data_IF_006148074465
#
_entry.id   IF_006148074465
#
_cell.length_a   1.000
_cell.length_b   1.000
_cell.length_c   1.000
_cell.angle_alpha   90.00
_cell.angle_beta   90.00
_cell.angle_gamma   90.00
#
_symmetry.space_group_name_H-M   'P 1'
#
loop_
_entity.id
_entity.type
_entity.pdbx_description
1 polymer ?
#
# COMPACT_ATOMS: atom_id res chain seq x y z
N UNK A 1 -5.21 -25.91 6.19
CA UNK A 1 -5.78 -24.83 6.07
C UNK A 1 -6.13 -23.89 4.98
N UNK A 2 -4.76 -23.58 4.14
CA UNK A 2 -4.55 -22.79 2.77
C UNK A 2 -4.70 -23.13 1.75
N UNK A 3 -5.38 -24.47 1.16
CA UNK A 3 -6.04 -24.31 -0.25
C UNK A 3 -7.44 -23.65 -0.25
N UNK A 4 -8.15 -23.65 0.75
CA UNK A 4 -9.87 -23.09 0.18
C UNK A 4 -9.69 -21.27 0.28
N UNK A 5 -8.64 -20.96 0.77
CA UNK A 5 -8.31 -19.16 0.79
C UNK A 5 -8.18 -18.58 -0.35
N UNK A 6 -7.00 -19.26 -1.44
CA UNK A 6 -6.32 -18.74 -2.29
C UNK A 6 -6.51 -19.19 -3.97
N UNK A 7 -7.14 -19.96 -3.90
CA UNK A 7 -7.38 -21.11 -5.23
C UNK A 7 -5.89 -21.50 -6.03
N UNK A 8 -4.87 -21.76 -4.91
CA UNK A 8 -3.50 -21.77 -5.33
C UNK A 8 -3.30 -23.50 -5.49
N UNK A 9 -3.41 -23.99 -6.43
CA UNK A 9 -2.59 -25.95 -6.26
C UNK A 9 -1.68 -25.64 -5.24
N UNK A 10 -1.57 -27.02 -4.41
CA UNK A 10 -0.51 -27.47 -3.72
C UNK A 10 0.63 -27.02 -4.42
N UNK A 11 1.25 -27.69 -5.41
CA UNK A 11 2.66 -27.28 -6.03
C UNK A 11 2.42 -25.39 -5.62
N UNK A 12 2.10 -24.95 -5.86
CA UNK A 12 2.51 -23.72 -5.84
C UNK A 12 2.51 -23.46 -4.40
N UNK A 13 1.67 -23.85 -3.50
CA UNK A 13 1.67 -22.85 -2.31
C UNK A 13 2.96 -24.00 -1.50
N UNK A 14 3.76 -24.87 -1.82
CA UNK A 14 4.85 -25.24 -1.18
C UNK A 14 6.19 -24.45 -1.95
N UNK A 15 5.89 -23.85 -3.17
CA UNK A 15 6.97 -23.61 -3.97
C UNK A 15 6.85 -21.76 -3.61
N UNK A 16 5.73 -21.09 -3.16
CA UNK A 16 5.33 -20.00 -2.02
C UNK A 16 6.25 -19.94 -1.20
N UNK A 17 5.76 -20.61 0.12
CA UNK A 17 6.36 -21.40 1.26
C UNK A 17 7.85 -21.48 1.21
N UNK A 18 8.73 -21.78 0.34
CA UNK A 18 10.46 -22.39 0.12
C UNK A 18 10.33 -20.76 0.15
N UNK A 19 10.03 -19.94 -1.27
CA UNK A 19 10.75 -19.21 -1.79
C UNK A 19 10.83 -17.70 -0.32
N UNK A 20 9.10 -17.73 0.66
CA UNK A 20 9.37 -17.03 1.78
C UNK A 20 10.20 -17.28 2.75
N UNK A 21 10.19 -18.70 3.11
CA UNK A 21 11.17 -18.90 4.03
C UNK A 21 12.84 -18.98 3.33
N UNK A 22 13.22 -19.02 2.03
CA UNK A 22 14.69 -18.86 1.43
C UNK A 22 14.81 -16.81 1.99
N UNK A 23 14.28 -16.46 1.65
CA UNK A 23 14.12 -14.60 1.71
C UNK A 23 13.93 -14.81 3.60
N UNK A 24 13.49 -15.56 4.14
CA UNK A 24 13.52 -15.08 5.60
C UNK A 24 11.93 -14.97 5.90
N UNK A 25 10.84 -14.47 5.34
CA UNK A 25 9.94 -14.14 5.31
C UNK A 25 8.87 -15.73 6.10
N UNK A 26 9.42 -16.46 6.34
CA UNK A 26 8.36 -17.89 6.71
C UNK A 26 9.90 -18.32 7.60
N UNK A 27 9.70 -18.93 8.98
CA UNK A 27 10.26 -19.88 9.67
C UNK A 27 9.49 -21.31 9.53
N UNK A 28 10.18 -21.70 10.13
CA UNK A 28 10.08 -23.21 9.96
C UNK A 28 10.19 -24.35 11.15
N UNK A 29 9.17 -24.67 11.76
CA UNK A 29 9.48 -25.51 12.96
C UNK A 29 8.92 -27.01 13.18
N UNK A 30 9.52 -27.88 12.92
CA UNK A 30 9.48 -29.64 12.74
C UNK A 30 8.75 -29.71 14.31
N UNK A 31 7.43 -30.40 14.00
CA UNK A 31 6.48 -31.00 15.09
C UNK A 31 5.85 -31.70 14.77
N UNK A 32 6.42 -33.47 15.43
CA UNK A 32 6.55 -34.60 14.55
C UNK A 32 7.18 -34.84 13.19
N UNK A 33 5.54 -35.68 12.48
CA UNK A 33 5.63 -35.64 11.44
C UNK A 33 5.42 -34.23 10.66
N UNK A 34 4.93 -33.39 11.04
CA UNK A 34 4.24 -32.07 10.54
C UNK A 34 5.20 -31.24 10.52
N UNK A 35 5.33 -30.20 9.54
CA UNK A 35 5.68 -28.53 9.47
C UNK A 35 5.13 -27.11 9.63
N UNK A 36 5.08 -27.20 10.69
CA UNK A 36 4.55 -25.90 11.04
C UNK A 36 5.10 -24.30 10.30
N UNK A 37 4.73 -24.08 9.55
CA UNK A 37 4.76 -22.25 8.90
C UNK A 37 4.15 -21.11 9.65
N UNK A 38 5.19 -20.48 9.62
CA UNK A 38 5.37 -19.00 10.62
C UNK A 38 6.01 -18.00 9.55
N UNK A 39 4.77 -17.19 9.19
CA UNK A 39 5.22 -15.45 8.73
C UNK A 39 6.16 -14.67 9.62
N UNK A 40 7.16 -14.47 8.98
CA UNK A 40 8.32 -13.70 9.70
C UNK A 40 7.88 -12.25 9.53
N UNK A 41 7.46 -11.11 10.35
CA UNK A 41 7.32 -10.01 9.85
C UNK A 41 8.93 -9.15 9.95
N UNK A 42 10.57 -9.75 10.79
CA UNK A 42 10.85 -8.76 10.84
C UNK A 42 11.43 -8.58 9.84
N UNK A 43 11.75 -9.24 8.50
CA UNK A 43 12.18 -8.88 6.99
C UNK A 43 11.67 -7.76 6.04
N UNK A 44 10.13 -7.96 6.70
CA UNK A 44 9.54 -6.43 6.14
C UNK A 44 9.55 -4.98 6.58
N UNK A 45 10.23 -4.62 8.15
CA UNK A 45 11.18 -3.91 8.53
C UNK A 45 12.34 -3.23 7.80
N UNK A 46 12.98 -3.98 7.16
CA UNK A 46 14.54 -3.18 6.42
C UNK A 46 13.51 -2.75 5.07
N UNK A 47 11.90 -3.19 4.39
CA UNK A 47 11.31 -2.54 3.57
C UNK A 47 10.83 -1.49 4.09
N UNK A 48 10.09 -1.83 5.29
CA UNK A 48 9.55 -0.43 6.24
C UNK A 48 10.90 0.71 6.21
N UNK A 49 11.72 0.57 6.67
CA UNK A 49 13.17 1.46 6.55
C UNK A 49 13.33 1.90 5.15
N UNK A 50 13.47 1.32 4.29
CA UNK A 50 13.67 1.42 2.95
C UNK A 50 12.89 2.32 2.21
N UNK A 51 11.22 1.80 2.60
CA UNK A 51 10.53 2.91 2.04
C UNK A 51 9.90 4.02 2.34
N UNK A 52 10.44 4.35 4.31
CA UNK A 52 10.57 5.65 4.83
C UNK A 52 11.21 6.38 3.99
N UNK A 53 12.22 6.31 3.65
CA UNK A 53 13.14 7.21 2.48
C UNK A 53 12.68 7.76 1.99
N UNK A 54 11.63 7.04 0.76
CA UNK A 54 11.00 7.25 -0.43
C UNK A 54 9.89 8.15 0.21
N UNK A 55 9.36 7.89 1.04
CA UNK A 55 7.63 8.64 1.61
C UNK A 55 8.36 9.98 2.06
N UNK A 56 9.26 10.09 2.67
CA UNK A 56 9.91 11.47 3.61
C UNK A 56 10.22 12.54 1.78
N UNK A 57 10.86 11.79 1.14
CA UNK A 57 11.08 12.86 -0.18
C UNK A 57 10.08 13.09 -1.10
N UNK A 58 8.66 12.17 -1.17
CA UNK A 58 7.28 11.87 -1.87
C UNK A 58 6.59 13.00 -1.04
N UNK A 59 6.26 12.70 0.26
CA UNK A 59 4.96 13.08 0.75
C UNK A 59 5.10 14.84 0.34
N UNK A 60 6.24 15.79 0.83
CA UNK A 60 6.02 16.94 0.70
C UNK A 60 5.49 17.54 -0.42
N UNK A 61 6.35 16.68 -1.41
CA UNK A 61 5.98 17.13 -3.14
C UNK A 61 4.06 17.40 -3.51
N UNK A 62 3.83 15.81 -3.00
CA UNK A 62 2.19 15.36 -3.06
C UNK A 62 1.56 16.27 -2.16
N UNK A 63 1.84 17.00 -0.49
CA UNK A 63 1.02 17.62 0.08
C UNK A 63 0.97 18.51 -0.49
N UNK A 64 2.19 19.49 -1.34
CA UNK A 64 2.21 20.54 -2.09
C UNK A 64 1.10 20.97 -3.47
N UNK A 65 0.68 19.43 -4.07
CA UNK A 65 0.69 19.35 -4.91
C UNK A 65 -1.51 19.31 -4.96
N UNK A 66 -1.64 18.51 -3.50
CA UNK A 66 -2.73 18.54 -3.25
C UNK A 66 -3.40 19.51 -2.50
N UNK A 67 -2.70 20.63 -2.37
CA UNK A 67 -3.05 22.42 -2.01
C UNK A 67 -3.54 22.67 -2.98
N UNK A 68 -3.11 22.67 -4.18
CA UNK A 68 -3.28 23.51 -5.68
C UNK A 68 -5.14 22.93 -6.19
N UNK A 69 -5.84 22.39 -5.76
CA UNK A 69 -6.93 22.28 -5.80
C UNK A 69 -7.86 23.02 -4.58
N UNK A 70 -7.40 23.76 -3.78
CA UNK A 70 -7.98 24.52 -2.92
C UNK A 70 -8.22 25.93 -3.33
N UNK A 71 -6.59 26.68 -4.35
CA UNK A 71 -6.35 27.52 -5.14
C UNK A 71 -7.49 27.91 -6.19
N UNK A 72 -7.78 26.80 -6.90
CA UNK A 72 -8.33 26.59 -7.94
C UNK A 72 -9.98 26.63 -7.17
N UNK A 73 -10.52 26.26 -6.56
CA UNK A 73 -11.69 26.54 -5.79
C UNK A 73 -11.85 27.96 -5.70
N UNK A 74 -11.03 28.75 -4.74
CA UNK A 74 -11.39 29.90 -4.29
C UNK A 74 -11.85 31.23 -5.41
N UNK A 75 -10.46 30.57 -6.61
CA UNK A 75 -10.66 31.84 -7.51
C UNK A 75 -11.59 31.37 -8.66
N UNK A 76 -12.56 30.44 -8.75
CA UNK A 76 -13.95 30.10 -9.69
C UNK A 76 -14.84 30.40 -8.45
N UNK A 77 -14.86 30.69 -7.10
CA UNK A 77 -15.66 30.92 -6.31
C UNK A 77 -16.20 32.85 -6.43
N UNK A 78 -14.66 33.07 -6.34
CA UNK A 78 -14.29 34.45 -6.35
C UNK A 78 -15.16 35.39 -8.26
N UNK A 79 -14.87 34.31 -9.01
CA UNK A 79 -15.88 34.41 -10.40
C UNK A 79 -16.92 35.00 -10.61
N UNK A 80 -17.59 33.47 -9.64
CA UNK A 80 -18.73 33.44 -9.75
C UNK A 80 -19.58 34.66 -8.84
N UNK A 81 -19.13 35.25 -7.97
CA UNK A 81 -19.63 36.19 -6.80
C UNK A 81 -19.31 37.58 -7.86
N UNK A 82 -17.90 37.62 -8.61
CA UNK A 82 -18.91 39.04 -9.92
C UNK A 82 -19.00 39.01 -10.83
N UNK A 83 -19.59 37.86 -11.34
CA UNK A 83 -20.65 37.52 -12.23
C UNK A 83 -22.53 38.22 -11.69
N UNK A 84 -22.49 39.20 -12.28
CA UNK A 84 -24.12 40.33 -12.17
C UNK A 84 -24.77 39.16 -12.97
N UNK A 85 -26.10 38.82 -11.98
CA UNK A 85 -27.38 38.27 -12.52
C UNK A 85 -27.56 38.52 -14.40
N UNK A 86 -27.39 37.57 -14.77
CA UNK A 86 -27.81 37.46 -16.51
C UNK A 86 -29.37 37.60 -16.17
N UNK A 87 -30.14 38.96 -16.20
CA UNK A 87 -31.47 39.34 -16.49
C UNK A 87 -31.43 38.36 -18.31
N UNK A 88 -32.45 37.35 -17.86
CA UNK A 88 -32.89 36.42 -19.00
C UNK A 88 -34.39 37.18 -19.15
N UNK A 89 -34.95 37.95 -20.39
CA UNK A 89 -35.87 38.46 -20.73
C UNK A 89 -37.21 37.76 -20.71
#
# INVERSE_FOLDING_TARGET
>A
MVRAEFGISQPGVSRHLKVLRENGFATVRPEGTRRLYAVNSEPLRDIDAWLDRFRRFWTPHLDALATEPARGRRQRRLRDADEPPRNTP
#
